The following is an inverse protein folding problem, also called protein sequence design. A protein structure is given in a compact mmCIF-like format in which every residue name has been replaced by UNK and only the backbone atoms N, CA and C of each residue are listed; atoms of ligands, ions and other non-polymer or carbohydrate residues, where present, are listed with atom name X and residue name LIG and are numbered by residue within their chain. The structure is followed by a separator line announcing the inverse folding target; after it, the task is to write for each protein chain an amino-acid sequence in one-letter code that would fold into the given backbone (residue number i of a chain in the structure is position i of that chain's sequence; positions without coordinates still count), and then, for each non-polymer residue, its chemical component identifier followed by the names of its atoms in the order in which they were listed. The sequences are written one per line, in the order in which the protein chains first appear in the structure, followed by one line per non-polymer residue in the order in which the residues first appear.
data_IF_061376605472
#
_entry.id   IF_061376605472
#
_cell.length_a   1.000
_cell.length_b   1.000
_cell.length_c   1.000
_cell.angle_alpha   90.00
_cell.angle_beta   90.00
_cell.angle_gamma   90.00
#
_symmetry.space_group_name_H-M   'P 1'
#
loop_
_entity.id
_entity.type
_entity.pdbx_description
1 polymer ?
#
# COMPACT_ATOMS: atom_id res chain seq x y z
N UNK A 1 6.51 -15.96 11.43
CA UNK A 1 5.98 -14.81 11.86
C UNK A 1 7.12 -13.99 11.95
N UNK A 2 7.56 -13.08 10.99
CA UNK A 2 8.31 -12.44 11.00
C UNK A 2 8.42 -11.16 11.72
N UNK A 3 8.05 -10.07 12.39
CA UNK A 3 7.77 -9.06 13.15
C UNK A 3 8.54 -8.27 12.73
N UNK A 4 9.04 -7.33 11.99
CA UNK A 4 9.97 -6.58 11.70
C UNK A 4 9.57 -4.78 12.22
N UNK A 5 10.00 -4.35 14.04
CA UNK A 5 9.82 -2.83 13.74
C UNK A 5 9.31 -2.39 15.36
N UNK A 6 8.45 -2.93 15.72
CA UNK A 6 8.25 -2.28 17.53
C UNK A 6 7.42 -3.32 18.03
N UNK A 7 7.20 -3.57 19.11
CA UNK A 7 6.11 -4.12 20.10
C UNK A 7 4.82 -3.11 20.01
N UNK A 8 4.07 -2.88 19.50
CA UNK A 8 2.66 -2.27 19.73
C UNK A 8 1.83 -2.84 21.33
N UNK A 9 2.45 -2.60 22.03
CA UNK A 9 1.96 -2.57 23.22
C UNK A 9 0.54 -1.92 23.43
N UNK A 10 -0.78 -2.64 23.24
CA UNK A 10 -1.92 -1.82 23.49
C UNK A 10 -2.07 -1.93 25.16
N UNK A 11 -2.45 -0.55 25.43
CA UNK A 11 -2.38 0.23 26.85
C UNK A 11 -4.09 -0.33 27.18
N UNK A 12 -5.29 -1.51 26.51
CA UNK A 12 -5.77 -2.09 26.49
C UNK A 12 -6.36 -3.39 25.99
N UNK A 13 -7.37 -4.13 26.62
CA UNK A 13 -7.56 -4.89 26.00
C UNK A 13 -8.09 -5.09 24.35
N UNK A 14 -8.11 -5.36 23.45
CA UNK A 14 -8.37 -5.32 22.56
C UNK A 14 -9.86 -6.33 22.00
N UNK A 15 -10.99 -6.22 21.56
CA UNK A 15 -11.90 -6.92 21.62
C UNK A 15 -12.89 -7.03 20.33
N UNK A 16 -12.69 -8.10 20.32
CA UNK A 16 -12.67 -8.60 18.68
C UNK A 16 -14.60 -8.97 18.73
N UNK A 17 -15.25 -8.58 17.10
CA UNK A 17 -16.83 -8.52 17.71
C UNK A 17 -16.83 -9.91 17.13
N UNK A 18 -18.05 -10.57 17.65
CA UNK A 18 -18.63 -12.12 17.02
C UNK A 18 -19.04 -12.22 15.62
N UNK A 19 -18.18 -13.18 15.54
CA UNK A 19 -18.28 -13.51 13.47
C UNK A 19 -17.41 -12.70 13.16
N UNK A 20 -16.16 -12.21 13.55
CA UNK A 20 -15.40 -11.96 12.74
C UNK A 20 -13.97 -13.18 12.23
N UNK A 21 -13.80 -12.99 10.70
CA UNK A 21 -12.85 -13.75 10.55
C UNK A 21 -11.27 -13.76 11.34
N UNK A 22 -10.68 -14.70 11.76
CA UNK A 22 -9.11 -15.00 12.06
C UNK A 22 -8.38 -13.39 11.76
N UNK A 23 -8.39 -13.79 9.94
CA UNK A 23 -7.56 -12.84 8.84
C UNK A 23 -8.25 -11.50 9.46
N UNK A 24 -9.80 -11.38 9.30
CA UNK A 24 -10.43 -9.82 9.61
C UNK A 24 -10.09 -8.86 10.76
N UNK A 25 -9.33 -10.14 12.05
CA UNK A 25 -9.35 -9.75 13.62
C UNK A 25 -7.39 -9.29 13.16
N UNK A 26 -6.86 -10.33 12.85
CA UNK A 26 -5.27 -10.15 12.46
C UNK A 26 -4.74 -8.58 11.52
N UNK A 27 -6.10 -8.51 10.50
CA UNK A 27 -5.75 -7.35 9.77
C UNK A 27 -6.09 -5.65 10.74
N UNK A 28 -7.25 -5.92 11.02
CA UNK A 28 -7.79 -4.92 11.86
C UNK A 28 -6.84 -4.30 13.41
N UNK A 29 -6.41 -5.38 13.58
CA UNK A 29 -5.05 -5.11 15.00
C UNK A 29 -3.54 -5.03 14.30
N UNK A 30 -3.17 -5.33 13.00
CA UNK A 30 -2.00 -4.83 13.09
C UNK A 30 -2.23 -3.74 12.46
N UNK A 31 -3.22 -2.82 11.47
CA UNK A 31 -3.75 -1.91 10.70
C UNK A 31 -3.58 -0.85 12.11
N UNK A 32 -4.37 -1.02 12.94
CA UNK A 32 -4.60 -0.38 14.14
C UNK A 32 -3.01 0.08 15.04
N UNK A 33 -1.93 -0.80 15.58
CA UNK A 33 -1.47 -0.92 16.20
C UNK A 33 0.06 -0.97 15.86
N UNK A 34 0.05 -1.40 14.56
CA UNK A 34 1.22 -1.34 13.71
C UNK A 34 1.58 -0.63 12.92
N UNK A 35 0.22 -0.46 12.08
CA UNK A 35 0.17 0.34 10.65
C UNK A 35 0.65 -0.43 9.63
N UNK A 36 1.01 -1.51 9.76
CA UNK A 36 0.78 -2.17 9.31
C UNK A 36 -0.09 -3.39 8.07
N UNK A 37 -0.09 -4.29 6.95
CA UNK A 37 -0.51 -5.20 6.78
C UNK A 37 -0.08 -6.39 6.25
N UNK A 38 -0.75 -7.06 7.12
CA UNK A 38 -0.25 -8.59 7.11
C UNK A 38 -0.93 -9.35 5.16
N UNK A 39 0.53 -10.40 5.45
CA UNK A 39 0.40 -10.82 4.12
C UNK A 39 0.75 -11.76 3.95
N UNK A 40 1.07 -13.05 3.23
CA UNK A 40 1.74 -14.10 3.10
C UNK A 40 2.75 -14.14 1.73
N UNK A 41 3.43 -14.22 2.27
CA UNK A 41 4.93 -14.53 0.99
C UNK A 41 4.45 -15.66 0.17
N UNK A 42 5.77 -15.93 -0.92
CA UNK A 42 5.61 -16.52 -2.11
C UNK A 42 5.46 -18.36 -1.35
N UNK A 43 6.23 -18.28 -0.37
CA UNK A 43 6.42 -19.37 0.54
C UNK A 43 5.42 -19.94 1.53
N UNK A 44 4.03 -19.23 1.93
CA UNK A 44 3.13 -19.11 2.44
C UNK A 44 3.70 -18.40 3.91
N UNK A 45 4.83 -18.20 4.65
CA UNK A 45 5.02 -17.17 5.32
C UNK A 45 3.95 -16.04 5.46
N UNK A 46 3.68 -15.89 6.51
CA UNK A 46 3.07 -14.61 7.40
C UNK A 46 3.68 -13.73 7.27
N UNK A 47 3.60 -12.47 6.50
CA UNK A 47 4.94 -11.51 7.23
C UNK A 47 4.33 -10.18 7.61
N UNK A 48 4.58 -9.08 8.44
CA UNK A 48 4.02 -8.23 9.33
C UNK A 48 4.69 -6.81 9.02
N UNK A 49 5.49 -6.51 7.79
CA UNK A 49 5.83 -5.43 7.83
C UNK A 49 5.36 -4.08 6.83
N UNK A 50 6.20 -2.96 7.48
CA UNK A 50 5.60 -1.65 6.81
C UNK A 50 5.48 -1.66 5.31
N UNK A 51 6.72 -2.21 4.83
CA UNK A 51 7.17 -1.90 2.91
C UNK A 51 6.81 -3.80 2.73
N UNK A 52 6.33 -4.34 1.72
CA UNK A 52 6.73 -5.07 0.95
C UNK A 52 7.89 -4.96 0.18
N UNK A 53 8.87 -5.86 0.28
CA UNK A 53 9.76 -5.95 -1.08
C UNK A 53 9.83 -7.67 -1.27
N UNK A 54 9.30 -6.93 -2.93
CA UNK A 54 9.76 -8.79 -3.71
C UNK A 54 10.68 -8.09 -4.36
N UNK A 55 10.97 -8.75 -5.27
CA UNK A 55 12.48 -8.67 -6.24
C UNK A 55 12.08 -7.48 -7.05
N UNK A 56 13.63 -6.81 -7.60
CA UNK A 56 13.30 -6.00 -8.47
C UNK A 56 13.43 -6.25 -9.55
N UNK A 57 12.61 -5.61 -10.35
CA UNK A 57 12.40 -5.70 -12.22
C UNK A 57 12.48 -4.63 -12.98
N UNK A 58 12.87 -5.02 -14.60
CA UNK A 58 13.07 -3.83 -14.71
C UNK A 58 11.98 -3.71 -16.13
N UNK A 59 11.44 -1.85 -16.13
CA UNK A 59 10.43 -1.73 -17.26
C UNK A 59 11.54 -0.84 -18.09
N UNK A 60 12.13 -0.74 -18.91
CA UNK A 60 12.29 0.60 -20.11
C UNK A 60 12.22 0.18 -21.46
N UNK A 61 12.65 0.79 -22.15
CA UNK A 61 12.58 1.07 -23.44
C UNK A 61 13.68 -0.69 -24.42
N UNK A 62 13.96 -1.41 -23.84
CA UNK A 62 13.86 -2.52 -24.59
C UNK A 62 12.69 -3.55 -24.31
N UNK A 63 12.17 -3.49 -22.87
CA UNK A 63 11.16 -4.43 -22.60
C UNK A 63 9.88 -4.29 -23.65
N UNK A 64 9.08 -4.89 -24.60
CA UNK A 64 8.56 -5.26 -25.44
C UNK A 64 6.96 -4.80 -24.81
N UNK A 65 6.58 -3.72 -24.56
CA UNK A 65 5.46 -3.02 -24.17
C UNK A 65 4.59 -2.74 -25.23
N UNK A 66 3.19 -2.72 -25.62
CA UNK A 66 2.03 -3.01 -26.39
C UNK A 66 1.43 -2.50 -26.07
N UNK A 67 1.18 -1.65 -24.55
CA UNK A 67 0.03 -1.13 -24.41
C UNK A 67 0.71 -0.40 -22.73
N UNK A 68 0.49 0.61 -22.38
CA UNK A 68 1.06 1.73 -21.89
C UNK A 68 -0.44 2.64 -21.15
N UNK A 69 -1.03 2.58 -19.86
CA UNK A 69 -2.27 2.97 -19.20
C UNK A 69 -1.24 3.77 -18.19
N UNK A 70 -1.70 4.86 -18.27
CA UNK A 70 -1.28 5.41 -16.85
C UNK A 70 -2.64 6.39 -16.36
N UNK A 71 -2.76 6.72 -14.96
CA UNK A 71 -3.62 7.26 -14.39
C UNK A 71 -3.03 7.72 -12.86
N UNK A 72 -3.29 9.03 -13.03
CA UNK A 72 -3.72 9.48 -11.89
C UNK A 72 -4.66 10.10 -11.02
N UNK A 73 -5.43 9.61 -10.21
CA UNK A 73 -6.54 9.89 -9.30
C UNK A 73 -6.51 10.71 -8.15
N UNK A 74 -6.21 11.50 -7.89
CA UNK A 74 -6.25 12.63 -6.38
C UNK A 74 -7.14 12.23 -5.66
N UNK A 75 -8.26 12.37 -6.10
CA UNK A 75 -9.66 12.02 -5.56
C UNK A 75 -9.25 10.88 -4.62
N UNK A 76 -9.17 11.01 -3.53
CA UNK A 76 -9.35 10.54 -1.97
C UNK A 76 -8.02 10.08 -1.08
N UNK A 77 -7.51 11.25 -1.88
CA UNK A 77 -5.99 10.86 -1.16
C UNK A 77 -5.94 12.15 -0.04
N UNK A 78 -5.61 11.59 1.58
CA UNK A 78 -5.05 12.33 2.52
C UNK A 78 -4.04 13.19 2.86
N UNK A 79 -4.49 14.44 2.70
CA UNK A 79 -3.40 15.58 2.97
C UNK A 79 -2.75 15.51 4.70
N UNK A 80 -3.84 15.54 5.38
CA UNK A 80 -4.03 15.18 6.95
C UNK A 80 -5.08 14.18 7.28
N UNK A 81 -4.45 13.57 8.02
CA UNK A 81 -4.67 12.30 9.23
C UNK A 81 -4.80 13.32 10.39
N UNK A 82 -6.18 13.46 10.99
CA UNK A 82 -6.03 13.42 12.40
C UNK A 82 -6.65 12.26 13.13
N UNK A 83 -5.81 11.85 13.94
CA UNK A 83 -5.71 10.79 14.44
C UNK A 83 -6.26 11.28 16.22
N UNK A 84 -7.56 10.67 16.49
CA UNK A 84 -7.95 10.98 18.11
C UNK A 84 -8.51 9.91 18.86
N UNK A 85 -8.17 9.91 20.11
CA UNK A 85 -8.30 8.77 20.75
C UNK A 85 -10.12 9.63 21.62
N UNK A 86 -10.97 8.59 21.79
CA UNK A 86 -12.29 8.80 21.79
C UNK A 86 -12.76 9.17 23.52
N UNK A 87 -11.46 8.81 24.30
CA UNK A 87 -11.80 8.92 25.53
C UNK A 87 -11.17 10.21 26.23
N UNK A 88 -9.59 10.09 25.94
CA UNK A 88 -8.50 11.25 26.44
C UNK A 88 -8.83 12.33 25.61
N UNK A 89 -9.55 12.53 25.04
CA UNK A 89 -9.20 13.55 23.44
C UNK A 89 -8.13 13.84 23.46
N UNK A 90 -7.15 13.04 23.50
CA UNK A 90 -5.44 12.98 22.75
C UNK A 90 -5.57 13.41 21.46
N UNK A 91 -4.91 14.25 20.57
CA UNK A 91 -4.95 13.97 19.26
C UNK A 91 -3.58 14.01 18.47
N UNK A 92 -3.54 13.49 17.42
CA UNK A 92 -2.12 13.33 16.68
C UNK A 92 -2.34 13.67 15.17
N UNK A 93 -2.06 14.57 15.06
CA UNK A 93 -2.12 14.94 13.12
C UNK A 93 -1.16 14.49 12.62
N UNK A 94 -0.74 13.82 11.71
CA UNK A 94 -0.23 13.18 10.36
C UNK A 94 -0.21 13.66 9.99
N UNK A 95 0.93 14.74 8.48
CA UNK A 95 0.87 14.72 7.36
C UNK A 95 1.62 14.39 5.78
N UNK A 96 0.32 14.53 4.95
CA UNK A 96 1.24 13.83 3.48
C UNK A 96 2.24 14.63 2.84
N UNK A 97 3.54 15.12 3.28
CA UNK A 97 4.24 16.49 2.96
C UNK A 97 3.74 16.61 1.25
N UNK A 98 4.04 15.45 0.59
CA UNK A 98 4.06 15.28 -0.66
C UNK A 98 3.04 15.69 -1.39
N UNK A 99 2.06 15.42 -0.52
CA UNK A 99 0.30 15.60 -1.23
C UNK A 99 -0.05 17.21 -0.80
N UNK A 100 0.72 17.84 0.51
CA UNK A 100 0.74 19.28 0.62
C UNK A 100 1.38 19.82 -0.27
N UNK A 101 2.49 19.78 -0.01
CA UNK A 101 3.08 20.56 -1.34
C UNK A 101 3.12 20.98 -3.09
N UNK A 102 1.74 19.69 -3.00
CA UNK A 102 1.13 19.57 -4.56
C UNK A 102 -0.42 20.44 -4.37
N UNK A 103 -0.56 21.39 -3.04
CA UNK A 103 -1.84 22.09 -2.72
C UNK A 103 -2.83 21.21 -2.47
N UNK A 104 -3.18 19.94 -1.84
CA UNK A 104 -3.94 19.05 -1.79
C UNK A 104 -3.90 19.19 -0.26
N UNK A 105 -5.40 19.59 0.35
CA UNK A 105 -5.88 20.35 1.53
C UNK A 105 -7.02 19.26 2.09
N UNK A 106 -7.34 17.71 1.59
CA UNK A 106 -8.25 16.98 2.39
C UNK A 106 -7.69 16.79 3.94
N UNK A 107 -8.41 16.59 4.53
CA UNK A 107 -8.68 16.28 5.92
C UNK A 107 -9.41 15.35 6.08
N UNK A 108 -8.74 14.33 7.03
CA UNK A 108 -10.41 13.22 7.64
C UNK A 108 -9.33 12.59 9.00
N UNK A 109 -10.47 12.41 9.79
CA UNK A 109 -10.54 12.22 11.37
C UNK A 109 -10.51 10.85 11.88
N UNK A 110 -9.72 10.08 12.21
CA UNK A 110 -9.60 8.78 12.32
C UNK A 110 -9.80 8.70 14.16
N UNK A 111 -10.64 7.91 14.70
CA UNK A 111 -10.76 7.19 15.96
C UNK A 111 -10.48 6.12 16.05
N UNK A 112 -9.77 5.78 17.28
CA UNK A 112 -8.47 5.06 17.54
C UNK A 112 -9.35 4.70 19.11
N UNK A 113 -9.43 3.97 19.72
CA UNK A 113 -9.22 3.04 21.03
C UNK A 113 -9.25 3.89 22.34
N UNK A 114 -9.38 4.12 23.39
CA UNK A 114 -9.02 4.62 24.19
C UNK A 114 -7.62 4.08 25.27
N UNK A 115 -6.91 5.28 25.50
CA UNK A 115 -5.50 4.89 26.01
C UNK A 115 -4.60 4.41 25.05
N UNK A 116 -4.99 4.38 23.93
CA UNK A 116 -3.91 4.53 22.71
C UNK A 116 -3.00 5.48 22.86
N UNK A 117 -1.63 4.79 22.79
CA UNK A 117 -0.39 5.71 23.22
C UNK A 117 -0.12 6.53 21.96
N UNK A 118 0.51 7.67 21.29
CA UNK A 118 0.97 8.86 20.84
C UNK A 118 1.76 7.72 19.33
N UNK A 119 2.62 7.13 19.57
CA UNK A 119 3.04 6.12 18.73
C UNK A 119 2.22 5.32 17.82
N UNK A 120 0.97 4.61 18.58
CA UNK A 120 -0.03 3.62 17.82
C UNK A 120 -1.04 4.90 17.33
N UNK A 121 -1.29 6.13 17.75
CA UNK A 121 -2.00 6.99 17.07
C UNK A 121 -1.69 7.69 15.82
N UNK A 122 0.35 7.66 15.65
CA UNK A 122 1.09 8.37 14.81
C UNK A 122 1.12 7.39 13.61
N UNK A 123 1.28 6.06 13.80
CA UNK A 123 1.23 4.64 13.36
C UNK A 123 0.23 4.51 12.39
N UNK A 124 -1.23 4.51 12.85
CA UNK A 124 -2.47 4.50 12.52
C UNK A 124 -2.61 5.67 11.44
N UNK A 125 -2.55 7.26 11.24
CA UNK A 125 -2.26 7.96 10.36
C UNK A 125 -1.47 7.85 9.88
N UNK A 126 -0.26 7.38 9.60
CA UNK A 126 0.93 7.06 8.44
C UNK A 126 -0.05 6.04 7.54
N UNK A 127 -0.75 5.05 8.30
CA UNK A 127 -1.01 3.82 7.76
C UNK A 127 -2.43 4.53 6.62
N UNK A 128 -3.06 5.28 7.54
CA UNK A 128 -4.19 6.10 6.75
C UNK A 128 -4.02 6.40 5.52
N UNK A 129 -3.41 7.23 5.77
CA UNK A 129 -2.52 8.11 4.64
C UNK A 129 -1.77 7.46 3.43
N UNK A 130 -1.06 6.24 3.73
CA UNK A 130 -0.54 5.49 2.59
C UNK A 130 -1.41 4.75 2.02
N UNK A 131 -2.67 4.06 2.90
CA UNK A 131 -3.83 3.56 2.44
C UNK A 131 -4.69 4.16 1.54
N UNK A 132 -4.84 5.66 2.05
CA UNK A 132 -5.38 6.83 0.87
C UNK A 132 -4.83 6.99 -0.58
N UNK A 133 -3.41 6.60 -0.73
CA UNK A 133 -2.80 6.50 -1.61
C UNK A 133 -3.01 5.35 -3.04
N UNK A 134 -3.34 4.55 -2.02
CA UNK A 134 -3.48 3.30 -2.61
C UNK A 134 -4.34 3.25 -4.44
N UNK A 135 -4.15 2.92 -5.59
CA UNK A 135 -4.71 2.98 -6.47
C UNK A 135 -4.67 4.91 -7.07
N UNK A 136 -3.99 6.03 -6.41
CA UNK A 136 -4.08 7.15 -6.96
C UNK A 136 -3.25 7.13 -8.19
N UNK A 137 -2.15 6.75 -7.98
CA UNK A 137 -1.45 6.24 -9.26
C UNK A 137 -0.92 5.41 -9.60
N UNK A 138 -1.39 4.63 -10.96
CA UNK A 138 -1.53 3.37 -11.25
C UNK A 138 -1.08 3.55 -12.69
N UNK A 139 0.31 2.56 -13.10
CA UNK A 139 0.57 2.35 -14.44
C UNK A 139 0.06 0.92 -15.25
N UNK A 140 -0.90 0.63 -15.75
CA UNK A 140 -1.23 -0.84 -16.63
C UNK A 140 -0.51 -0.89 -17.85
N UNK A 141 0.53 -2.05 -17.54
CA UNK A 141 1.48 -2.15 -18.64
C UNK A 141 1.41 -3.41 -19.51
N UNK A 142 1.44 -3.81 -20.44
CA UNK A 142 0.75 -5.03 -21.44
C UNK A 142 1.94 -4.82 -22.01
N UNK A 143 2.67 -6.20 -21.59
CA UNK A 143 4.42 -6.79 -22.33
C UNK A 143 3.88 -8.22 -23.34
N UNK A 144 4.44 -8.07 -24.99
CA UNK A 144 4.46 -9.01 -25.26
C UNK A 144 4.97 -10.23 -24.95
N UNK A 145 4.79 -11.33 -24.40
CA UNK A 145 5.55 -12.88 -24.56
C UNK A 145 5.11 -12.64 -22.63
N UNK A 146 6.26 -13.83 -22.31
CA UNK A 146 6.14 -13.99 -20.79
C UNK A 146 6.86 -13.19 -19.78
N UNK A 147 6.77 -12.01 -19.10
CA UNK A 147 7.22 -11.29 -18.38
C UNK A 147 7.48 -12.08 -16.78
N UNK A 148 8.75 -12.21 -15.91
CA UNK A 148 8.60 -13.04 -14.65
C UNK A 148 8.64 -11.43 -13.76
N UNK A 149 7.30 -11.17 -13.38
CA UNK A 149 6.81 -10.69 -12.33
C UNK A 149 6.02 -11.73 -11.11
N UNK A 150 5.39 -10.54 -9.93
CA UNK A 150 4.99 -11.16 -8.96
C UNK A 150 4.17 -10.13 -7.93
N UNK A 151 3.17 -10.10 -7.61
CA UNK A 151 2.29 -9.13 -6.64
C UNK A 151 3.16 -9.04 -5.23
N UNK A 152 3.66 -7.61 -5.11
CA UNK A 152 4.83 -7.34 -4.20
C UNK A 152 6.18 -6.86 -4.96
N UNK A 153 6.51 -8.05 -6.01
CA UNK A 153 7.50 -7.32 -6.65
C UNK A 153 7.72 -5.62 -7.07
N UNK A 154 8.82 -5.06 -6.70
CA UNK A 154 8.62 -3.53 -7.06
C UNK A 154 9.93 -3.16 -9.16
N UNK A 155 8.86 -2.89 -9.66
CA UNK A 155 8.66 -2.46 -11.06
C UNK A 155 9.77 -1.12 -11.18
N UNK A 156 10.83 -1.18 -11.10
CA UNK A 156 11.68 0.02 -11.74
C UNK A 156 11.50 0.21 -13.44
N UNK A 157 10.65 1.16 -13.57
CA UNK A 157 10.31 2.30 -14.46
C UNK A 157 10.97 3.34 -15.30
N UNK A 158 11.70 2.62 -16.46
CA UNK A 158 12.11 4.10 -17.24
C UNK A 158 12.08 4.19 -18.66
N UNK A 159 12.19 4.79 -19.45
CA UNK A 159 12.31 4.89 -20.63
C UNK A 159 10.94 4.98 -21.54
N UNK A 160 10.11 4.93 -21.22
CA UNK A 160 8.65 4.94 -21.39
C UNK A 160 8.52 6.00 -22.55
N UNK A 161 7.10 5.44 -23.51
CA UNK A 161 6.93 6.38 -24.58
C UNK A 161 5.89 7.66 -23.80
N UNK A 162 5.60 7.49 -22.71
CA UNK A 162 4.71 8.48 -21.88
C UNK A 162 5.36 9.07 -20.69
N UNK A 163 6.93 9.33 -21.08
CA UNK A 163 7.80 9.76 -20.33
C UNK A 163 7.97 9.28 -18.63
N UNK A 164 7.12 8.52 -18.49
CA UNK A 164 6.93 7.99 -16.91
C UNK A 164 7.78 7.36 -16.98
N UNK A 165 8.63 8.09 -15.41
CA UNK A 165 9.41 6.77 -14.61
C UNK A 165 9.56 6.87 -13.20
N UNK A 166 10.11 6.15 -12.76
CA UNK A 166 10.48 5.66 -11.11
C UNK A 166 10.06 4.30 -10.51
N UNK A 167 10.25 4.24 -9.15
CA UNK A 167 9.16 2.90 -8.83
C UNK A 167 8.17 2.80 -7.95
N UNK A 168 7.77 1.61 -8.83
CA UNK A 168 6.39 1.42 -8.50
C UNK A 168 6.46 -0.13 -8.14
N UNK A 169 5.32 -0.28 -7.32
CA UNK A 169 4.93 -1.75 -6.89
C UNK A 169 3.82 -2.61 -7.86
N UNK A 170 4.44 -3.93 -7.95
CA UNK A 170 3.43 -4.74 -8.65
C UNK A 170 2.85 -4.76 -8.05
N UNK A 171 1.45 -4.55 -8.53
CA UNK A 171 0.16 -4.98 -6.96
C UNK A 171 -0.86 -6.31 -8.20
N UNK A 172 -0.64 -6.72 -9.73
CA UNK A 172 -1.33 -7.15 -10.27
C UNK A 172 -0.71 -7.90 -11.19
N UNK A 173 -0.56 -9.11 -11.70
CA UNK A 173 0.33 -9.78 -12.64
C UNK A 173 -0.44 -10.75 -13.31
N UNK A 174 -1.06 -10.39 -14.72
CA UNK A 174 -2.16 -11.21 -15.25
C UNK A 174 -1.46 -12.11 -16.42
N UNK A 175 -1.06 -13.24 -16.71
CA UNK A 175 -1.06 -13.61 -17.76
C UNK A 175 -1.93 -14.66 -19.00
N UNK A 176 -2.03 -14.25 -20.16
CA UNK A 176 -2.85 -14.70 -21.20
C UNK A 176 -2.16 -15.34 -21.99
N UNK A 177 -2.62 -16.38 -22.63
CA UNK A 177 -2.51 -16.93 -23.96
C UNK A 177 -3.42 -17.21 -24.36
N UNK A 178 -3.27 -16.97 -25.65
CA UNK A 178 -4.38 -17.13 -26.89
C UNK A 178 -3.62 -17.66 -28.56
N UNK A 179 -4.44 -17.04 -29.34
CA UNK A 179 -3.96 -17.44 -30.50
C UNK A 179 -3.28 -16.42 -31.12
N UNK A 180 -3.28 -15.35 -30.61
CA UNK A 180 -2.20 -14.08 -30.83
C UNK A 180 -0.97 -14.39 -30.01
N UNK A 181 -0.80 -15.04 -29.08
CA UNK A 181 0.53 -15.78 -28.53
C UNK A 181 0.65 -15.51 -27.18
N UNK A 182 1.37 -14.89 -26.76
CA UNK A 182 1.52 -14.98 -24.77
C UNK A 182 1.96 -13.83 -24.47
N UNK A 183 0.88 -12.90 -23.67
CA UNK A 183 1.38 -11.57 -23.47
C UNK A 183 0.99 -11.70 -21.50
N UNK A 184 1.66 -10.69 -21.03
CA UNK A 184 1.62 -10.22 -19.53
C UNK A 184 1.16 -8.88 -19.14
N UNK A 185 0.15 -9.09 -18.78
CA UNK A 185 0.01 -7.80 -18.09
C UNK A 185 -0.20 -7.30 -16.58
N UNK A 186 0.48 -6.13 -15.89
CA UNK A 186 0.81 -5.93 -14.95
C UNK A 186 -0.03 -4.53 -14.39
N UNK A 187 -0.63 -4.50 -12.76
CA UNK A 187 -0.88 -3.23 -12.60
C UNK A 187 0.20 -2.81 -11.46
N UNK A 188 1.09 -1.77 -11.90
CA UNK A 188 1.51 -1.31 -11.29
C UNK A 188 1.33 0.09 -10.32
N UNK A 189 1.62 0.63 -9.11
CA UNK A 189 1.55 1.49 -8.14
C UNK A 189 2.54 1.84 -7.93
N UNK A 190 2.94 3.90 -7.95
CA UNK A 190 3.78 4.39 -7.27
C UNK A 190 3.66 4.05 -6.06
N UNK A 191 5.36 3.91 -5.51
CA UNK A 191 5.60 3.94 -3.86
C UNK A 191 5.87 4.80 -3.51
#
# INVERSE_FOLDING_TARGET
IICLGYDAVTAASYRVANGSSQWKVLNDFAALHGGVEPYFDKAGTLELKRTHRGADVTIDAQTPVTALVYCDKRYGVIAEALVVDKRAGARQSVKNADFCARGGTSRRVFYVPAKSGAQTMRCTGEYQIRKSKEGAETLRVTIAGRFSAAPGDTAVVSGTKLGISGRFRVIECTRRFGESGEASELCLQRE
#
